data_IF_972931139694
#
_entry.id   IF_972931139694
#
_cell.length_a   1.000
_cell.length_b   1.000
_cell.length_c   1.000
_cell.angle_alpha   90.00
_cell.angle_beta   90.00
_cell.angle_gamma   90.00
#
_symmetry.space_group_name_H-M   'P 1'
#
loop_
_entity.id
_entity.type
_entity.pdbx_description
1 polymer ?
#
# COMPACT_ATOMS: atom_id res chain seq x y z
N UNK A 1 9.17 -2.04 14.45
CA UNK A 1 9.48 -0.73 14.44
C UNK A 1 8.45 0.25 13.26
N UNK A 2 8.22 1.27 13.91
CA UNK A 2 7.17 1.55 12.67
C UNK A 2 7.12 3.56 13.20
N UNK A 3 6.66 4.22 11.88
CA UNK A 3 6.92 5.84 11.87
C UNK A 3 6.21 6.23 10.72
N UNK A 4 6.78 7.37 10.73
CA UNK A 4 5.75 8.51 9.48
C UNK A 4 6.37 8.69 8.34
N UNK A 5 6.97 8.65 7.68
CA UNK A 5 7.66 9.41 6.26
C UNK A 5 6.63 10.58 5.58
N UNK A 6 7.19 11.86 5.73
CA UNK A 6 6.83 12.91 4.94
C UNK A 6 6.65 12.55 3.78
N UNK A 7 5.98 12.79 2.75
CA UNK A 7 6.04 12.80 1.38
C UNK A 7 5.36 14.18 0.37
N UNK A 8 5.50 14.48 -0.49
CA UNK A 8 4.68 15.51 -1.12
C UNK A 8 3.43 14.72 -1.53
N UNK A 9 2.05 15.76 -1.23
CA UNK A 9 0.76 15.31 -1.82
C UNK A 9 0.64 15.24 -3.28
N UNK A 10 1.46 16.49 -4.12
CA UNK A 10 1.46 16.55 -5.27
C UNK A 10 3.27 16.71 -6.02
N UNK A 11 3.68 15.47 -6.30
CA UNK A 11 4.98 15.17 -6.47
C UNK A 11 5.61 16.28 -7.64
N UNK A 12 4.59 17.07 -8.35
CA UNK A 12 4.80 18.16 -9.55
C UNK A 12 5.22 19.57 -8.18
N UNK A 13 4.97 19.43 -7.02
CA UNK A 13 4.94 20.35 -6.78
C UNK A 13 5.72 20.35 -5.14
N UNK A 14 7.27 19.05 -4.98
CA UNK A 14 7.61 19.00 -4.14
C UNK A 14 8.00 19.20 -3.04
N UNK A 15 8.11 20.70 -2.77
CA UNK A 15 7.50 22.25 -1.42
C UNK A 15 6.33 22.40 -1.20
N UNK A 16 5.47 21.90 -1.64
CA UNK A 16 3.78 22.16 -1.13
C UNK A 16 3.64 21.39 0.10
N UNK A 17 2.28 21.49 -0.37
CA UNK A 17 1.50 20.55 0.96
C UNK A 17 2.06 18.70 0.71
N UNK A 18 2.10 18.28 2.32
CA UNK A 18 3.01 17.63 2.77
C UNK A 18 1.61 16.10 2.83
N UNK A 19 1.94 14.88 3.06
CA UNK A 19 1.34 13.44 3.23
C UNK A 19 2.23 13.20 4.53
N UNK A 20 1.57 11.95 5.32
CA UNK A 20 2.52 11.52 5.96
C UNK A 20 2.40 9.83 5.55
N UNK A 21 3.44 9.11 5.18
CA UNK A 21 2.76 7.39 5.01
C UNK A 21 3.02 6.50 6.38
N UNK A 22 2.31 5.96 6.86
CA UNK A 22 2.69 4.97 7.79
C UNK A 22 3.29 4.15 7.50
N UNK A 23 4.51 3.59 8.11
CA UNK A 23 5.79 2.59 7.62
C UNK A 23 5.76 1.57 9.18
N UNK A 24 6.00 0.52 8.74
CA UNK A 24 6.71 -1.04 9.93
C UNK A 24 7.53 -1.24 8.79
N UNK A 25 8.87 -1.41 10.01
CA UNK A 25 10.10 -2.33 9.56
C UNK A 25 10.14 -3.31 10.54
N UNK A 26 10.53 -4.00 10.21
CA UNK A 26 11.13 -5.95 10.76
C UNK A 26 12.71 -5.71 10.48
N UNK A 27 12.81 -5.71 11.19
CA UNK A 27 14.72 -5.63 10.82
C UNK A 27 14.71 -7.28 10.44
N UNK A 28 15.87 -7.68 9.39
CA UNK A 28 16.48 -8.74 9.32
C UNK A 28 17.55 -9.14 10.61
N UNK A 29 17.39 -10.26 10.90
CA UNK A 29 18.36 -10.92 11.66
C UNK A 29 19.69 -11.70 11.65
N UNK A 30 20.01 -11.84 9.98
CA UNK A 30 20.97 -12.49 10.01
C UNK A 30 22.00 -11.51 9.88
N UNK A 31 23.72 -12.11 10.19
CA UNK A 31 25.02 -10.93 9.67
C UNK A 31 25.11 -10.28 8.61
N UNK A 32 25.39 -8.87 8.57
CA UNK A 32 25.69 -7.90 7.87
C UNK A 32 26.14 -8.87 5.96
N UNK A 33 26.73 -9.43 6.61
CA UNK A 33 27.61 -9.97 5.07
C UNK A 33 26.43 -11.19 4.51
N UNK A 34 25.07 -11.01 4.93
CA UNK A 34 23.75 -11.69 4.35
C UNK A 34 22.98 -10.84 3.84
N UNK A 35 23.16 -9.41 4.34
CA UNK A 35 21.56 -8.79 4.32
C UNK A 35 21.58 -8.33 2.74
N UNK A 36 20.38 -8.56 2.71
CA UNK A 36 19.60 -8.33 0.69
C UNK A 36 19.14 -7.18 0.72
N UNK A 37 19.38 -6.00 1.55
CA UNK A 37 18.49 -4.76 1.71
C UNK A 37 16.80 -5.12 2.42
N UNK A 38 16.55 -4.14 1.65
CA UNK A 38 14.67 -4.09 1.58
C UNK A 38 13.79 -4.95 1.11
N UNK A 39 12.71 -5.79 1.69
CA UNK A 39 11.67 -6.24 1.09
C UNK A 39 10.81 -5.36 1.20
N UNK A 40 9.69 -4.46 0.35
CA UNK A 40 8.73 -3.49 0.24
C UNK A 40 8.05 -4.66 -0.08
N UNK A 41 6.60 -4.63 0.95
CA UNK A 41 5.13 -5.18 0.50
C UNK A 41 3.95 -4.52 0.83
N UNK A 42 2.94 -5.29 -0.46
CA UNK A 42 1.93 -4.30 -0.71
C UNK A 42 0.77 -5.29 -0.59
N UNK A 43 -0.42 -5.32 -0.25
CA UNK A 43 -1.28 -6.38 -0.21
C UNK A 43 -2.38 -6.00 -0.83
N UNK A 44 -2.36 -5.30 -1.63
CA UNK A 44 -3.28 -4.91 -2.67
C UNK A 44 -4.55 -3.87 -2.52
N UNK A 45 -5.33 -4.15 -2.85
CA UNK A 45 -7.27 -4.11 -2.88
C UNK A 45 -7.72 -3.32 -4.08
N UNK A 46 -7.43 -1.71 -4.27
CA UNK A 46 -6.03 -0.96 -3.89
C UNK A 46 -7.49 -0.50 -2.67
N UNK A 47 -6.68 -0.25 -1.40
CA UNK A 47 -6.76 0.10 0.26
C UNK A 47 -6.50 -0.76 0.60
N UNK A 48 -5.69 -1.81 0.59
CA UNK A 48 -5.35 -2.88 1.86
C UNK A 48 -4.18 -1.92 2.30
N UNK A 49 -4.13 -2.51 4.59
CA UNK A 49 -2.92 -1.48 4.74
C UNK A 49 -1.61 -2.56 4.94
N UNK A 50 -0.62 -2.27 4.53
CA UNK A 50 0.65 -2.76 4.42
C UNK A 50 1.54 -2.86 6.12
N UNK A 51 0.95 -2.42 7.03
CA UNK A 51 1.52 -2.36 8.37
C UNK A 51 1.71 -3.42 9.23
N UNK A 52 1.04 -4.63 8.85
CA UNK A 52 0.57 -5.48 9.53
C UNK A 52 1.00 -6.90 8.90
N UNK A 53 1.13 -6.75 7.34
CA UNK A 53 1.44 -7.96 6.69
C UNK A 53 2.44 -8.48 6.93
N UNK A 54 3.49 -8.34 7.04
CA UNK A 54 5.08 -8.59 7.05
C UNK A 54 5.29 -9.68 8.54
N UNK A 55 4.20 -9.31 9.97
CA UNK A 55 4.09 -9.85 10.69
C UNK A 55 3.19 -11.20 10.41
N UNK A 56 2.37 -11.37 9.36
CA UNK A 56 1.55 -12.37 9.08
C UNK A 56 2.59 -13.57 7.96
N UNK A 57 3.31 -12.22 6.71
CA UNK A 57 3.63 -13.07 5.85
C UNK A 57 4.55 -14.29 6.25
N UNK A 58 5.83 -13.00 6.89
CA UNK A 58 6.90 -13.73 7.47
C UNK A 58 6.52 -15.75 7.78
N UNK A 59 5.97 -15.65 9.03
CA UNK A 59 5.52 -17.46 9.06
C UNK A 59 5.51 -18.02 8.23
N UNK A 60 4.20 -17.48 7.63
CA UNK A 60 3.31 -18.35 6.64
C UNK A 60 4.61 -18.95 5.46
N UNK A 61 5.49 -18.05 4.68
CA UNK A 61 6.73 -17.76 4.01
C UNK A 61 7.72 -19.19 4.52
N UNK A 62 8.37 -19.06 5.77
CA UNK A 62 8.82 -20.29 6.34
C UNK A 62 8.57 -21.41 6.67
N UNK A 63 6.81 -21.27 7.12
CA UNK A 63 6.20 -22.95 7.21
C UNK A 63 6.12 -23.17 5.76
N UNK A 64 6.05 -22.54 4.54
CA UNK A 64 6.06 -23.40 3.19
C UNK A 64 7.25 -23.78 2.89
N UNK A 65 7.90 -23.49 3.51
CA UNK A 65 9.21 -24.06 2.97
C UNK A 65 9.66 -22.94 1.37
N UNK A 66 8.83 -21.78 0.84
CA UNK A 66 8.99 -20.80 -0.08
C UNK A 66 10.46 -19.98 -0.07
N UNK A 67 11.16 -20.36 1.13
CA UNK A 67 11.95 -19.62 1.49
C UNK A 67 13.24 -21.00 1.24
N UNK A 68 14.51 -21.08 0.38
CA UNK A 68 15.45 -22.05 1.07
C UNK A 68 16.18 -21.97 2.06
N UNK A 69 14.86 -22.44 3.18
CA UNK A 69 15.29 -22.42 4.38
C UNK A 69 14.93 -21.32 5.42
N UNK A 70 15.27 -21.40 6.95
CA UNK A 70 14.69 -19.97 7.30
C UNK A 70 15.45 -18.41 7.22
N UNK A 71 16.33 -18.90 6.26
CA UNK A 71 17.76 -17.27 5.87
C UNK A 71 17.16 -16.32 5.21
N UNK A 72 16.32 -16.99 4.21
CA UNK A 72 16.14 -15.97 2.86
C UNK A 72 15.19 -14.90 3.54
N UNK A 73 13.87 -15.23 4.43
CA UNK A 73 13.30 -14.33 5.20
C UNK A 73 14.09 -13.65 6.45
N UNK A 74 15.22 -13.74 6.52
CA UNK A 74 15.57 -13.27 7.44
C UNK A 74 17.12 -12.56 6.83
N UNK A 75 17.59 -12.09 5.83
CA UNK A 75 18.14 -11.16 5.40
C UNK A 75 17.48 -10.27 4.78
N UNK A 76 16.61 -9.81 4.80
CA UNK A 76 15.64 -9.01 4.33
C UNK A 76 14.96 -7.69 5.43
N UNK A 77 15.27 -6.57 5.78
CA UNK A 77 14.39 -5.57 6.49
C UNK A 77 13.38 -5.37 5.67
N UNK A 78 12.11 -5.93 6.03
CA UNK A 78 10.16 -6.06 5.91
C UNK A 78 10.24 -4.76 6.24
N UNK A 79 9.36 -4.31 4.83
CA UNK A 79 9.00 -3.07 5.16
C UNK A 79 7.21 -3.17 4.95
N UNK A 80 6.38 -2.69 5.30
CA UNK A 80 5.10 -2.64 5.12
C UNK A 80 4.77 -0.79 5.11
N UNK A 81 3.70 -0.70 4.49
CA UNK A 81 3.18 0.12 4.63
C UNK A 81 1.79 0.70 4.22
N UNK A 82 1.40 1.87 4.47
CA UNK A 82 -0.20 2.23 3.92
C UNK A 82 -0.12 3.14 2.99
N UNK A 83 -0.11 2.41 1.96
CA UNK A 83 -0.80 3.98 1.06
C UNK A 83 -0.79 5.31 1.19
N UNK A 84 -0.98 6.31 0.48
CA UNK A 84 -1.64 7.76 0.74
C UNK A 84 -3.19 7.43 0.88
N UNK A 85 -4.48 7.90 1.97
CA UNK A 85 -5.18 7.79 1.75
C UNK A 85 -5.45 6.60 3.00
N UNK A 86 -4.83 5.71 3.45
CA UNK A 86 -4.91 4.32 3.63
C UNK A 86 -4.50 4.52 5.28
N UNK A 87 -5.91 3.64 5.75
CA UNK A 87 -5.05 3.44 7.07
C UNK A 87 -4.61 4.19 8.17
N UNK A 88 -3.55 4.09 8.25
CA UNK A 88 -3.00 4.94 9.16
C UNK A 88 -1.93 6.21 8.62
N UNK A 89 -2.09 6.46 7.55
CA UNK A 89 -1.54 7.24 6.46
C UNK A 89 -2.57 8.38 7.10
N UNK A 90 -1.69 9.74 6.58
CA UNK A 90 -2.65 11.20 7.13
C UNK A 90 -2.20 11.96 6.29
N UNK A 91 -3.35 12.75 5.65
CA UNK A 91 -4.92 12.53 6.10
C UNK A 91 -5.51 11.05 5.65
N UNK A 92 -6.13 10.48 6.08
CA UNK A 92 -6.77 9.09 5.60
C UNK A 92 -8.34 9.12 5.27
N UNK A 93 -8.59 8.39 3.83
CA UNK A 93 -9.35 8.77 3.47
C UNK A 93 -10.82 8.12 4.29
N UNK A 94 -11.53 9.57 4.28
CA UNK A 94 -12.86 9.11 4.90
C UNK A 94 -13.93 9.63 4.64
N UNK A 95 -14.88 8.86 3.88
CA UNK A 95 -16.04 9.57 3.12
C UNK A 95 -17.40 9.56 3.81
N UNK A 96 -18.24 8.59 3.94
CA UNK A 96 -19.23 8.32 4.49
C UNK A 96 -18.77 7.01 5.91
N UNK A 97 -19.13 7.56 7.16
CA UNK A 97 -18.56 6.63 7.89
C UNK A 97 -19.25 5.15 8.02
N UNK A 98 -20.85 4.95 7.83
CA UNK A 98 -21.50 4.05 8.25
C UNK A 98 -22.20 3.17 6.90
N UNK A 99 -20.95 3.29 5.25
CA UNK A 99 -21.71 3.35 4.16
C UNK A 99 -21.37 1.67 3.94
N UNK A 100 -20.07 0.99 4.94
CA UNK A 100 -19.83 -0.17 5.05
C UNK A 100 -20.75 -1.04 5.88
N UNK A 101 -20.97 -0.48 7.39
CA UNK A 101 -21.84 -1.22 8.42
C UNK A 101 -22.88 -2.40 7.72
N UNK A 102 -22.67 -3.14 9.00
CA UNK A 102 -23.57 -4.29 8.64
C UNK A 102 -24.91 -4.37 7.89
N UNK A 103 -26.00 -3.28 8.27
CA UNK A 103 -26.95 -2.97 8.22
C UNK A 103 -27.43 -2.00 6.70
N UNK A 104 -26.21 -2.02 5.76
CA UNK A 104 -26.04 -2.09 4.29
C UNK A 104 -27.38 -3.12 3.50
N UNK A 105 -27.53 -2.45 2.59
CA UNK A 105 -28.87 -3.38 1.82
C UNK A 105 -27.82 -4.69 1.04
N UNK A 106 -28.69 -5.75 0.81
CA UNK A 106 -27.96 -7.00 0.20
C UNK A 106 -26.79 -6.27 -1.26
N UNK A 107 -25.99 -6.93 -1.33
CA UNK A 107 -24.77 -6.81 -2.40
C UNK A 107 -25.49 -7.13 -3.92
N UNK A 108 -26.28 -7.91 -3.77
CA UNK A 108 -26.69 -8.68 -4.98
C UNK A 108 -28.48 -7.74 -5.22
N UNK A 109 -28.36 -6.88 -6.20
CA UNK A 109 -28.97 -6.26 -6.50
C UNK A 109 -30.71 -7.01 -7.07
N UNK A 110 -31.56 -7.80 -6.70
CA UNK A 110 -32.17 -8.86 -7.26
C UNK A 110 -33.52 -7.57 -7.75
N UNK A 111 -33.65 -6.40 -7.27
CA UNK A 111 -34.61 -5.81 -7.81
C UNK A 111 -34.47 -4.61 -8.10
N UNK A 112 -35.26 -4.03 -8.97
CA UNK A 112 -35.17 -2.00 -9.32
C UNK A 112 -35.05 -1.67 -7.91
N UNK A 113 -36.08 -1.83 -7.25
CA UNK A 113 -35.59 -1.37 -6.28
C UNK A 113 -34.54 -0.63 -5.35
N UNK A 114 -34.23 -2.11 -5.18
CA UNK A 114 -32.28 -2.45 -4.86
C UNK A 114 -31.14 -1.71 -5.24
N UNK A 115 -31.93 -1.96 -7.22
CA UNK A 115 -30.70 -1.04 -8.01
C UNK A 115 -30.73 0.23 -7.42
N UNK A 116 -31.71 0.95 -7.56
CA UNK A 116 -32.12 2.65 -7.47
C UNK A 116 -31.40 2.76 -5.61
N UNK A 117 -31.67 1.98 -4.59
CA UNK A 117 -31.13 2.27 -3.46
C UNK A 117 -29.52 2.30 -3.55
N UNK A 118 -28.61 1.39 -4.27
CA UNK A 118 -27.60 1.40 -4.60
C UNK A 118 -26.79 2.36 -5.44
N UNK A 119 -27.46 2.85 -6.25
CA UNK A 119 -27.16 3.77 -7.04
C UNK A 119 -27.66 4.83 -6.53
N UNK A 120 -28.08 5.70 -5.38
CA UNK A 120 -28.16 6.74 -4.83
C UNK A 120 -27.20 6.77 -3.92
N UNK A 121 -27.38 5.26 -2.76
CA UNK A 121 -26.10 5.31 -2.05
C UNK A 121 -24.43 5.87 -2.45
N UNK A 122 -24.17 5.00 -3.59
CA UNK A 122 -23.09 5.24 -4.39
C UNK A 122 -22.62 6.96 -4.68
N UNK A 123 -23.88 7.24 -4.91
CA UNK A 123 -23.99 8.96 -5.59
C UNK A 123 -23.32 9.31 -4.72
N UNK A 124 -24.11 9.33 -3.43
CA UNK A 124 -24.09 10.00 -1.87
C UNK A 124 -22.40 9.79 -1.33
N UNK A 125 -21.74 8.55 -1.45
CA UNK A 125 -20.63 8.24 -1.04
C UNK A 125 -19.81 9.00 -2.18
N UNK A 126 -19.67 8.68 -3.13
CA UNK A 126 -18.70 9.91 -4.02
C UNK A 126 -18.80 11.41 -4.41
N UNK A 127 -19.97 11.77 -3.62
CA UNK A 127 -20.03 13.25 -3.62
C UNK A 127 -19.71 13.55 -2.42
N UNK A 128 -20.14 12.81 -0.79
CA UNK A 128 -19.44 13.32 -0.02
C UNK A 128 -17.64 12.54 0.15
N UNK A 129 -17.33 11.85 -0.94
CA UNK A 129 -16.00 11.71 -0.84
C UNK A 129 -15.44 13.35 -1.57
N UNK A 130 -15.76 13.44 -2.06
CA UNK A 130 -15.24 14.71 -3.52
C UNK A 130 -15.39 15.73 -2.54
N UNK A 131 -16.52 16.02 -1.87
CA UNK A 131 -16.56 17.48 -0.71
C UNK A 131 -15.45 17.74 0.24
N UNK A 132 -15.04 16.36 0.73
CA UNK A 132 -14.24 16.23 2.10
C UNK A 132 -12.89 16.09 1.54
N UNK A 133 -12.28 15.10 1.06
CA UNK A 133 -11.16 14.69 0.41
C UNK A 133 -11.10 15.31 -1.15
N UNK A 134 -11.35 15.86 -1.37
CA UNK A 134 -11.17 16.05 -3.02
C UNK A 134 -10.00 16.60 -3.58
N UNK A 135 -9.20 17.36 -2.98
CA UNK A 135 -7.61 17.23 -2.95
C UNK A 135 -6.86 16.52 -2.80
N UNK A 136 -7.33 15.88 -1.61
CA UNK A 136 -6.16 14.16 -1.53
C UNK A 136 -6.68 13.32 -2.58
N UNK A 137 -7.40 13.56 -3.10
CA UNK A 137 -8.06 12.01 -4.23
C UNK A 137 -7.71 12.87 -5.46
N UNK A 138 -7.53 13.80 -5.68
CA UNK A 138 -6.53 14.57 -6.85
C UNK A 138 -5.18 13.69 -6.85
N UNK A 139 -4.82 13.46 -6.06
CA UNK A 139 -3.53 12.82 -6.07
C UNK A 139 -3.62 11.31 -5.29
N UNK A 140 -4.55 10.53 -5.31
CA UNK A 140 -4.42 8.99 -5.22
C UNK A 140 -4.17 8.42 -6.25
N UNK A 141 -3.48 8.52 -7.22
CA UNK A 141 -3.47 8.00 -8.21
C UNK A 141 -1.86 6.61 -7.77
N UNK A 142 -2.36 5.21 -8.89
CA UNK A 142 -1.47 4.60 -8.17
C UNK A 142 0.30 5.36 -8.83
N UNK A 143 0.60 6.24 -9.97
CA UNK A 143 1.73 6.84 -9.91
C UNK A 143 2.37 7.68 -8.68
N UNK A 144 1.33 8.21 -8.01
CA UNK A 144 1.79 8.47 -6.66
C UNK A 144 1.96 7.78 -5.55
N UNK A 145 1.06 6.75 -5.74
CA UNK A 145 1.69 5.82 -4.53
C UNK A 145 2.84 5.02 -5.43
N UNK A 146 3.36 5.04 -6.45
CA UNK A 146 4.73 4.04 -6.81
C UNK A 146 5.59 5.47 -6.69
N UNK A 147 5.50 6.53 -6.45
CA UNK A 147 6.54 7.33 -6.40
C UNK A 147 6.68 7.45 -4.59
N UNK A 148 5.67 7.21 -3.72
CA UNK A 148 5.76 7.03 -2.23
C UNK A 148 6.81 6.07 -2.32
N UNK A 149 6.48 5.12 -2.55
CA UNK A 149 7.40 3.59 -2.68
C UNK A 149 8.78 4.18 -2.94
N UNK A 150 8.98 5.16 -3.80
CA UNK A 150 10.91 5.80 -3.80
C UNK A 150 11.24 6.59 -3.12
N UNK A 151 10.18 7.32 -2.72
CA UNK A 151 10.58 8.05 -1.24
C UNK A 151 10.65 7.25 -0.33
N UNK A 152 10.06 6.20 0.04
CA UNK A 152 10.15 5.21 1.33
C UNK A 152 11.71 5.07 1.13
N UNK A 153 11.79 3.98 -0.35
CA UNK A 153 13.09 3.39 -0.42
C UNK A 153 14.48 4.64 -0.40
N UNK A 154 14.35 6.14 -1.07
CA UNK A 154 15.23 6.95 -0.54
C UNK A 154 15.09 7.30 0.88
N UNK A 155 14.81 7.16 1.66
CA UNK A 155 14.33 7.55 3.26
C UNK A 155 14.97 6.45 4.06
N UNK A 156 15.17 5.18 3.39
CA UNK A 156 15.97 4.22 3.97
C UNK A 156 17.23 4.28 3.88
N UNK A 157 17.53 5.28 2.62
CA UNK A 157 19.58 4.82 2.08
C UNK A 157 19.13 3.55 0.96
N UNK A 158 18.30 2.73 0.60
CA UNK A 158 18.66 1.98 -0.28
C UNK A 158 18.84 2.35 -1.58
N UNK A 159 19.53 2.04 -2.28
CA UNK A 159 19.93 2.21 -3.63
C UNK A 159 18.59 1.36 -4.58
N UNK A 160 18.30 0.14 -4.12
CA UNK A 160 17.16 -0.67 -4.66
C UNK A 160 16.51 -1.32 -3.92
N UNK A 161 14.98 -1.78 -4.65
CA UNK A 161 14.05 -2.00 -3.50
C UNK A 161 13.94 -4.01 -3.70
N UNK A 162 13.92 -4.80 -3.02
CA UNK A 162 12.91 -6.37 -3.58
C UNK A 162 11.82 -5.70 -3.13
N UNK A 163 10.81 -6.12 -4.23
CA UNK A 163 8.95 -5.77 -3.93
C UNK A 163 8.25 -7.65 -3.82
N UNK A 164 7.07 -6.92 -3.25
CA UNK A 164 6.38 -8.14 -3.22
C UNK A 164 5.02 -7.73 -3.27
N UNK A 165 3.97 -7.91 -4.31
CA UNK A 165 3.00 -7.02 -4.07
C UNK A 165 1.69 -8.38 -4.76
N UNK A 166 0.91 -8.38 -3.92
CA UNK A 166 -0.81 -9.06 -3.90
C UNK A 166 -1.52 -8.35 -4.55
N UNK A 167 -2.32 -9.29 -5.19
CA UNK A 167 -3.79 -8.77 -6.03
C UNK A 167 -3.41 -7.24 -7.24
N UNK A 168 -3.96 -5.84 -6.44
CA UNK A 168 -3.43 -4.76 -7.09
C UNK A 168 -2.01 -4.23 -6.71
N UNK A 169 -1.18 -4.42 -5.54
CA UNK A 169 0.01 -4.68 -5.34
C UNK A 169 0.70 -4.80 -6.84
N UNK A 170 0.36 -5.86 -7.37
CA UNK A 170 1.00 -6.49 -8.76
C UNK A 170 0.95 -4.87 -9.70
N UNK A 171 -0.19 -4.57 -10.08
CA UNK A 171 0.29 -3.47 -10.94
C UNK A 171 0.53 -2.25 -9.77
N UNK A 172 0.39 -2.23 -8.69
CA UNK A 172 1.51 -1.31 -8.02
C UNK A 172 2.84 -1.23 -8.50
N UNK A 173 3.49 -2.59 -8.31
CA UNK A 173 4.80 -3.29 -8.77
C UNK A 173 5.21 -2.96 -10.52
N UNK A 174 4.23 -3.35 -11.25
CA UNK A 174 4.67 -2.95 -12.76
C UNK A 174 4.85 -1.20 -13.05
N UNK A 175 3.72 -0.47 -12.44
CA UNK A 175 3.65 1.09 -12.39
C UNK A 175 5.37 1.33 -11.74
N UNK A 176 5.59 0.96 -10.21
CA UNK A 176 7.29 1.45 -10.11
C UNK A 176 8.29 1.04 -10.78
N UNK A 177 8.45 -0.22 -11.43
CA UNK A 177 9.19 -0.76 -12.37
C UNK A 177 9.39 -0.13 -13.56
N UNK A 178 8.43 0.24 -13.86
CA UNK A 178 8.07 1.24 -15.02
C UNK A 178 9.02 2.82 -14.98
N UNK A 179 8.64 3.49 -13.43
CA UNK A 179 8.87 4.84 -13.53
C UNK A 179 10.41 4.60 -12.76
N UNK A 180 10.75 3.39 -12.69
CA UNK A 180 11.67 3.15 -11.37
C UNK A 180 12.60 2.45 -11.75
N UNK A 181 12.94 1.87 -12.98
CA UNK A 181 14.22 0.70 -13.73
C UNK A 181 14.49 0.49 -12.73
N UNK A 182 15.69 1.16 -12.54
CA UNK A 182 16.87 1.57 -12.00
C UNK A 182 16.55 0.79 -10.35
N UNK A 183 15.85 1.51 -9.87
CA UNK A 183 15.71 1.01 -8.42
C UNK A 183 15.11 -0.41 -7.83
N UNK A 184 15.26 -1.25 -8.71
CA UNK A 184 14.74 -2.23 -8.76
C UNK A 184 15.52 -3.43 -8.97
N UNK A 185 15.36 -4.49 -7.55
CA UNK A 185 16.36 -5.23 -7.75
C UNK A 185 15.50 -6.85 -7.83
N UNK A 186 14.64 -7.20 -7.24
CA UNK A 186 13.28 -8.26 -7.69
C UNK A 186 12.03 -7.83 -7.80
N UNK A 187 10.98 -8.66 -8.30
CA UNK A 187 10.11 -8.06 -8.13
C UNK A 187 8.99 -9.73 -8.04
N UNK A 188 8.54 -9.38 -7.15
CA UNK A 188 7.33 -10.85 -7.12
C UNK A 188 5.96 -10.08 -7.04
N UNK A 189 5.31 -10.91 -8.25
CA UNK A 189 4.08 -10.10 -8.22
C UNK A 189 2.64 -11.16 -8.26
N UNK A 190 1.71 -11.47 -7.07
CA UNK A 190 1.56 -12.55 -6.52
C UNK A 190 0.08 -11.92 -7.09
N UNK A 191 -0.81 -13.22 -8.14
CA UNK A 191 -2.25 -13.00 -8.58
C UNK A 191 -2.72 -11.44 -9.33
N UNK A 192 -1.96 -12.04 -10.09
CA UNK A 192 -2.58 -10.92 -11.83
C UNK A 192 -3.99 -10.63 -11.82
#
# INVERSE_FOLDING_TARGET
QCGFLKVPLDYRHPHGAKISLAVSRIKHTSPASEYQGILLTNPGGPGGSGLNLNAFLIPVLQQEGLTNGPAAANDYDWIGFDPRGVGSSRPALSCLPNYFSYDRPNYIPTTAALVRTWLKRSKAYATACGKKNGRLLAHMTTIDAARDMDSIRAALGQKQITYYGFSYGTYLGQVYSTLFPSHVRRLVMDSN
#
